data_IF_626273295924
#
_entry.id   IF_626273295924
#
_cell.length_a   1.000
_cell.length_b   1.000
_cell.length_c   1.000
_cell.angle_alpha   90.00
_cell.angle_beta   90.00
_cell.angle_gamma   90.00
#
_symmetry.space_group_name_H-M   'P 1'
#
loop_
_entity.id
_entity.type
_entity.pdbx_description
1 polymer ?
#
# COMPACT_ATOMS: atom_id res chain seq x y z
N UNK A 1 -37.79 -16.83 -19.53
CA UNK A 1 -36.86 -17.20 -19.89
C UNK A 1 -35.71 -17.93 -18.96
N UNK A 2 -35.44 -18.97 -18.61
CA UNK A 2 -34.53 -19.58 -17.23
C UNK A 2 -32.94 -18.76 -17.72
N UNK A 3 -32.08 -17.64 -17.09
CA UNK A 3 -31.07 -17.56 -17.38
C UNK A 3 -29.99 -18.57 -17.09
N UNK A 4 -29.68 -19.69 -18.17
CA UNK A 4 -28.61 -20.34 -17.52
C UNK A 4 -27.41 -20.23 -16.89
N UNK A 5 -27.23 -20.55 -15.67
CA UNK A 5 -26.26 -19.90 -14.88
C UNK A 5 -25.20 -20.97 -15.68
N UNK A 6 -24.41 -20.31 -16.37
CA UNK A 6 -22.88 -21.11 -16.50
C UNK A 6 -22.34 -22.11 -14.91
N UNK A 7 -22.66 -23.04 -15.05
CA UNK A 7 -21.66 -24.14 -13.79
C UNK A 7 -20.25 -23.69 -14.01
N UNK A 8 -19.69 -23.03 -13.15
CA UNK A 8 -18.29 -23.46 -12.69
C UNK A 8 -17.81 -23.92 -13.16
N UNK A 9 -16.69 -23.87 -14.07
CA UNK A 9 -16.01 -24.92 -14.20
C UNK A 9 -14.94 -25.16 -12.90
N UNK A 10 -14.63 -26.19 -12.22
CA UNK A 10 -14.09 -26.10 -11.11
C UNK A 10 -12.30 -26.60 -11.09
N UNK A 11 -12.10 -27.19 -12.27
CA UNK A 11 -10.63 -26.87 -13.28
C UNK A 11 -9.95 -25.28 -13.30
N UNK A 12 -10.67 -24.97 -14.06
CA UNK A 12 -10.40 -22.95 -14.08
C UNK A 12 -10.55 -22.22 -13.18
N UNK A 13 -11.24 -22.47 -11.92
CA UNK A 13 -11.54 -21.66 -10.66
C UNK A 13 -9.86 -22.30 -9.70
N UNK A 14 -9.95 -23.44 -10.05
CA UNK A 14 -8.83 -23.92 -9.03
C UNK A 14 -7.12 -22.87 -9.37
N UNK A 15 -7.70 -22.83 -11.08
CA UNK A 15 -6.36 -22.50 -11.94
C UNK A 15 -6.88 -20.95 -10.95
N UNK A 16 -7.56 -20.08 -11.34
CA UNK A 16 -7.50 -19.00 -10.63
C UNK A 16 -7.33 -18.89 -8.92
N UNK A 17 -7.69 -19.80 -8.31
CA UNK A 17 -6.98 -19.83 -6.83
C UNK A 17 -5.43 -19.80 -6.98
N UNK A 18 -4.91 -20.85 -7.95
CA UNK A 18 -3.26 -20.94 -8.04
C UNK A 18 -2.72 -19.65 -7.98
N UNK A 19 -3.10 -18.49 -9.33
CA UNK A 19 -2.86 -17.37 -9.82
C UNK A 19 -3.01 -16.79 -8.61
N UNK A 20 -4.21 -16.49 -7.36
CA UNK A 20 -4.60 -15.51 -6.44
C UNK A 20 -3.46 -15.89 -5.07
N UNK A 21 -2.69 -17.16 -5.15
CA UNK A 21 -1.79 -17.74 -4.10
C UNK A 21 -0.67 -17.53 -4.97
N UNK A 22 -0.07 -16.51 -6.11
CA UNK A 22 0.80 -16.44 -6.55
C UNK A 22 1.47 -14.63 -6.11
N UNK A 23 -0.07 -13.66 -5.48
CA UNK A 23 0.43 -12.46 -4.81
C UNK A 23 1.32 -12.84 -3.48
N UNK A 24 0.96 -14.01 -2.40
CA UNK A 24 1.57 -14.27 -1.67
C UNK A 24 3.16 -14.49 -1.59
N UNK A 25 3.51 -14.34 -3.11
CA UNK A 25 4.91 -14.37 -3.29
C UNK A 25 5.72 -13.08 -4.15
N UNK A 26 4.64 -12.24 -4.52
CA UNK A 26 5.01 -10.75 -5.29
C UNK A 26 5.24 -10.01 -4.17
N UNK A 27 6.59 -9.97 -3.79
CA UNK A 27 6.95 -8.53 -2.64
C UNK A 27 6.73 -7.47 -3.68
N UNK A 28 6.10 -6.34 -2.30
CA UNK A 28 6.26 -5.40 -2.60
C UNK A 28 7.26 -4.54 -3.23
N UNK A 29 7.29 -4.07 -4.81
CA UNK A 29 8.56 -3.77 -5.21
C UNK A 29 9.11 -2.66 -4.92
N UNK A 30 8.46 -1.20 -4.04
CA UNK A 30 9.27 -0.25 -4.04
C UNK A 30 10.07 -0.36 -2.46
N UNK A 31 9.49 -1.98 -1.68
CA UNK A 31 10.35 -2.24 -0.58
C UNK A 31 12.11 -2.84 -0.61
N UNK A 32 11.50 -3.40 -1.78
CA UNK A 32 12.50 -4.82 -2.65
C UNK A 32 13.67 -3.15 -2.78
N UNK A 33 13.37 -1.94 -3.75
CA UNK A 33 14.30 -1.35 -4.14
C UNK A 33 14.77 -0.46 -2.94
N UNK A 34 14.48 -0.93 -1.78
CA UNK A 34 15.05 0.38 -0.47
C UNK A 34 15.67 -1.04 0.59
N UNK A 35 15.95 -2.04 0.32
CA UNK A 35 16.82 -3.09 1.07
C UNK A 35 16.07 -3.30 1.95
N UNK A 36 14.47 -3.08 2.41
CA UNK A 36 13.98 -4.14 3.28
C UNK A 36 14.33 -5.18 3.10
N UNK A 37 14.44 -5.85 4.41
CA UNK A 37 14.91 -7.43 4.44
C UNK A 37 13.56 -8.47 4.61
N UNK A 38 12.35 -8.00 5.01
CA UNK A 38 11.52 -9.04 4.85
C UNK A 38 10.20 -8.09 4.69
N UNK A 39 9.89 -7.67 2.91
CA UNK A 39 9.49 -6.99 2.63
C UNK A 39 7.97 -7.66 2.56
N UNK A 40 6.84 -7.27 2.95
CA UNK A 40 5.37 -7.87 2.90
C UNK A 40 5.12 -8.01 1.36
N UNK A 41 4.00 -8.98 1.10
CA UNK A 41 3.91 -9.29 0.02
C UNK A 41 2.30 -8.16 -0.95
N UNK A 42 1.93 -8.08 -1.75
CA UNK A 42 1.13 -8.04 -2.51
C UNK A 42 -0.31 -7.91 -1.95
N UNK A 43 -0.26 -9.63 -1.28
CA UNK A 43 -1.46 -9.88 -0.86
C UNK A 43 -1.49 -9.47 0.82
N UNK A 44 -0.49 -9.20 1.35
CA UNK A 44 -0.40 -8.26 2.53
C UNK A 44 -0.62 -7.03 2.77
N UNK A 45 -0.43 -6.60 1.55
CA UNK A 45 -0.81 -5.13 1.87
C UNK A 45 -2.55 -4.65 0.97
N UNK A 46 -3.18 -6.09 0.04
CA UNK A 46 -4.63 -5.07 0.31
C UNK A 46 -5.29 -6.11 1.33
N UNK A 47 -4.85 -7.32 1.98
CA UNK A 47 -5.19 -7.49 2.98
C UNK A 47 -5.66 -6.59 4.09
N UNK A 48 -4.74 -5.69 4.68
CA UNK A 48 -4.97 -4.53 5.04
C UNK A 48 -5.64 -3.42 5.15
N UNK A 49 -5.52 -3.33 3.77
CA UNK A 49 -6.03 -2.18 2.72
C UNK A 49 -7.86 -2.63 3.03
N UNK A 50 -8.43 -3.89 2.75
CA UNK A 50 -9.64 -4.28 3.16
C UNK A 50 -9.88 -4.64 4.69
N UNK A 51 -9.03 -4.42 5.36
CA UNK A 51 -9.36 -4.13 6.67
C UNK A 51 -10.07 -2.53 6.72
N UNK A 52 -9.12 -1.90 6.46
CA UNK A 52 -9.13 -0.13 6.89
C UNK A 52 -10.59 -0.26 5.79
N UNK A 53 -10.92 -0.36 5.01
CA UNK A 53 -12.48 -0.36 4.27
C UNK A 53 -13.29 -0.47 4.81
N UNK A 54 -13.51 -1.99 5.74
CA UNK A 54 -14.15 -2.40 6.21
C UNK A 54 -15.01 -1.36 7.84
N UNK A 55 -13.42 -0.58 7.95
CA UNK A 55 -13.46 0.31 9.40
C UNK A 55 -14.28 1.42 9.33
N UNK A 56 -14.14 1.88 7.82
CA UNK A 56 -14.40 3.28 7.60
C UNK A 56 -15.71 3.56 8.35
N UNK A 57 -15.74 4.87 8.73
CA UNK A 57 -17.31 5.50 9.49
C UNK A 57 -18.26 5.67 8.23
N UNK A 58 -18.06 6.40 7.11
CA UNK A 58 -18.78 7.19 5.94
C UNK A 58 -19.43 6.61 5.48
N UNK A 59 -21.09 7.00 5.96
CA UNK A 59 -22.31 6.73 5.47
C UNK A 59 -22.48 6.67 4.00
N UNK A 60 -22.03 7.49 3.19
CA UNK A 60 -21.80 7.78 1.77
C UNK A 60 -21.52 6.88 0.85
N UNK A 61 -20.22 6.09 1.31
CA UNK A 61 -19.50 4.88 0.56
C UNK A 61 -20.50 3.19 1.24
N UNK A 62 -20.49 2.50 -0.32
CA UNK A 62 -20.67 1.51 0.05
C UNK A 62 -19.33 0.79 0.60
N UNK A 63 -19.32 0.25 2.12
CA UNK A 63 -18.52 -0.49 2.54
C UNK A 63 -17.97 -1.47 1.83
N UNK A 64 -18.83 -2.87 1.30
CA UNK A 64 -19.03 -3.75 1.04
C UNK A 64 -18.10 -3.42 -0.38
N UNK A 65 -18.59 -2.43 -1.19
CA UNK A 65 -17.58 -2.23 -2.33
C UNK A 65 -16.38 -1.99 -2.29
N UNK A 66 -15.95 -0.93 -1.27
CA UNK A 66 -14.71 -0.65 -0.98
C UNK A 66 -13.92 -1.86 -0.93
N UNK A 67 -13.76 -2.70 -0.10
CA UNK A 67 -13.62 -4.34 0.56
C UNK A 67 -13.25 -4.90 -0.67
N UNK A 68 -14.18 -5.31 -1.46
CA UNK A 68 -14.36 -5.65 -3.44
C UNK A 68 -13.18 -4.94 -3.80
N UNK A 69 -13.19 -3.97 -4.20
CA UNK A 69 -11.83 -3.11 -4.87
C UNK A 69 -10.79 -3.60 -4.09
N UNK A 70 -10.44 -2.82 -3.00
CA UNK A 70 -9.42 -2.92 -2.15
C UNK A 70 -9.16 -4.52 -2.16
N UNK A 71 -9.59 -5.83 -2.60
CA UNK A 71 -9.37 -7.30 -2.94
C UNK A 71 -8.48 -7.26 -3.85
N UNK A 72 -9.21 -6.71 -5.38
CA UNK A 72 -9.19 -6.74 -6.82
C UNK A 72 -8.44 -6.09 -7.06
N UNK A 73 -8.26 -4.78 -6.60
CA UNK A 73 -7.30 -3.96 -7.59
C UNK A 73 -5.82 -4.09 -7.84
N UNK A 74 -4.84 -4.96 -7.11
CA UNK A 74 -3.70 -5.17 -7.56
C UNK A 74 -3.61 -6.38 -8.14
N UNK A 75 -4.93 -7.42 -8.69
CA UNK A 75 -4.61 -8.78 -9.13
C UNK A 75 -4.22 -9.31 -9.93
N UNK A 76 -4.06 -8.10 -10.74
CA UNK A 76 -2.95 -8.19 -11.73
C UNK A 76 -1.59 -8.66 -11.86
N UNK A 77 -1.27 -8.33 -10.67
CA UNK A 77 0.30 -8.68 -10.52
C UNK A 77 0.91 -9.83 -9.95
N UNK A 78 -0.31 -10.64 -9.90
CA UNK A 78 0.14 -12.22 -9.94
C UNK A 78 0.64 -12.77 -10.94
N UNK A 79 0.69 -12.01 -11.75
CA UNK A 79 1.29 -12.27 -13.51
C UNK A 79 2.07 -11.18 -14.00
N UNK A 80 1.86 -9.93 -13.80
CA UNK A 80 2.49 -8.84 -14.13
C UNK A 80 3.78 -8.51 -13.36
N UNK A 81 3.80 -8.79 -12.10
CA UNK A 81 4.44 -8.37 -10.86
C UNK A 81 4.10 -6.99 -10.44
N UNK A 82 4.73 -6.97 -9.22
CA UNK A 82 4.49 -5.31 -8.83
C UNK A 82 5.15 -4.12 -9.67
N UNK A 83 5.03 -3.74 -10.36
CA UNK A 83 5.45 -2.70 -11.33
C UNK A 83 5.66 -1.01 -10.84
N UNK A 84 6.85 -0.96 -10.18
CA UNK A 84 7.21 0.47 -9.18
C UNK A 84 7.59 1.63 -10.49
N UNK A 85 7.40 2.88 -10.05
CA UNK A 85 8.47 3.94 -10.74
C UNK A 85 9.45 3.92 -11.08
N UNK A 86 10.02 3.19 -10.37
CA UNK A 86 11.99 2.67 -11.22
C UNK A 86 11.83 2.32 -12.00
N UNK A 87 10.82 1.13 -12.49
CA UNK A 87 10.68 0.58 -14.17
C UNK A 87 10.60 0.60 -14.66
N UNK A 88 10.51 2.28 -15.02
CA UNK A 88 10.25 3.07 -16.58
C UNK A 88 9.22 2.60 -17.15
N UNK A 89 8.52 2.25 -16.79
CA UNK A 89 7.41 1.26 -17.79
C UNK A 89 6.46 2.60 -17.90
N UNK A 90 5.96 3.14 -18.50
CA UNK A 90 4.70 4.02 -19.19
C UNK A 90 3.34 3.08 -18.09
N UNK A 91 2.53 4.89 -18.46
CA UNK A 91 1.07 4.64 -17.24
C UNK A 91 0.29 3.72 -18.81
N UNK A 92 0.27 3.58 -19.79
CA UNK A 92 -0.42 3.07 -20.82
C UNK A 92 0.21 1.52 -20.81
N UNK A 93 1.91 1.29 -20.99
CA UNK A 93 2.02 0.30 -21.35
C UNK A 93 1.91 -0.65 -19.72
N UNK A 94 2.04 -0.15 -18.67
CA UNK A 94 1.27 -1.00 -17.13
C UNK A 94 -0.12 -1.42 -17.36
N UNK A 95 -0.82 0.00 -17.97
CA UNK A 95 -2.23 -0.30 -17.90
C UNK A 95 -2.73 -1.70 -19.04
N UNK A 96 -2.16 -1.67 -20.12
CA UNK A 96 -2.16 -2.57 -21.10
C UNK A 96 -1.82 -4.09 -20.85
N UNK A 97 -0.88 -4.40 -19.54
CA UNK A 97 -0.14 -5.54 -19.23
C UNK A 97 -1.10 -5.79 -18.24
N UNK A 98 -1.76 -5.17 -17.49
CA UNK A 98 -2.43 -5.51 -16.34
C UNK A 98 -3.75 -5.68 -16.81
N UNK A 99 -4.52 -4.64 -17.95
CA UNK A 99 -5.70 -5.28 -18.34
C UNK A 99 -5.81 -7.01 -19.00
N UNK A 100 -4.54 -6.76 -20.01
CA UNK A 100 -4.28 -7.95 -20.65
C UNK A 100 -3.96 -9.50 -19.43
N UNK A 101 -3.65 -9.31 -18.16
CA UNK A 101 -3.41 -9.87 -17.33
C UNK A 101 -5.21 -10.15 -16.54
N UNK A 102 -5.64 -8.98 -16.33
CA UNK A 102 -7.33 -9.47 -15.64
C UNK A 102 -8.29 -10.01 -16.92
N UNK A 103 -8.24 -9.99 -17.85
CA UNK A 103 -9.34 -10.51 -18.55
C UNK A 103 -8.72 -12.15 -18.62
N UNK A 104 -7.41 -12.48 -19.08
CA UNK A 104 -7.21 -13.70 -18.36
C UNK A 104 -7.44 -14.35 -17.33
N UNK A 105 -7.87 -13.99 -16.34
CA UNK A 105 -7.64 -14.03 -14.88
C UNK A 105 -9.37 -14.27 -14.67
N UNK A 106 -9.51 -13.29 -15.53
CA UNK A 106 -11.50 -12.88 -15.10
C UNK A 106 -12.53 -14.36 -16.01
N UNK A 107 -11.42 -14.70 -17.35
CA UNK A 107 -11.81 -15.85 -17.92
C UNK A 107 -11.72 -17.05 -17.70
N UNK A 108 -11.06 -17.19 -16.52
CA UNK A 108 -11.03 -18.89 -16.29
C UNK A 108 -12.69 -18.76 -14.96
N UNK A 109 -13.19 -17.33 -14.70
CA UNK A 109 -14.39 -17.35 -13.95
C UNK A 109 -15.53 -17.91 -14.51
N UNK A 110 -16.35 -17.95 -14.17
CA UNK A 110 -17.99 -18.01 -14.89
C UNK A 110 -18.36 -16.08 -14.97
N UNK A 111 -18.98 -16.72 -16.27
CA UNK A 111 -19.42 -15.07 -17.02
C UNK A 111 -19.65 -14.09 -16.16
N UNK A 112 -20.55 -14.21 -14.67
CA UNK A 112 -21.21 -13.38 -13.80
C UNK A 112 -20.05 -12.71 -13.37
N UNK A 113 -19.42 -13.90 -12.36
CA UNK A 113 -18.46 -13.61 -11.34
C UNK A 113 -17.20 -13.03 -12.16
N UNK A 114 -16.75 -13.45 -13.27
CA UNK A 114 -15.55 -12.75 -14.10
C UNK A 114 -15.96 -11.18 -14.68
N UNK A 115 -16.86 -10.79 -15.12
CA UNK A 115 -18.08 -9.50 -15.25
C UNK A 115 -17.74 -8.56 -13.96
N UNK A 116 -18.14 -9.49 -12.77
CA UNK A 116 -17.85 -8.36 -11.34
C UNK A 116 -16.31 -8.14 -10.75
N UNK A 117 -15.95 -8.79 -11.51
CA UNK A 117 -14.43 -9.22 -10.76
C UNK A 117 -13.47 -7.96 -11.83
N UNK A 118 -13.68 -8.14 -13.49
CA UNK A 118 -13.06 -6.91 -14.05
C UNK A 118 -13.86 -5.65 -13.89
N UNK A 119 -15.28 -5.46 -13.84
CA UNK A 119 -15.31 -4.27 -13.57
C UNK A 119 -15.04 -3.55 -12.13
N UNK A 120 -14.62 -4.35 -11.33
CA UNK A 120 -14.01 -3.82 -9.89
C UNK A 120 -13.08 -3.07 -10.29
N UNK A 121 -12.13 -4.47 -11.09
CA UNK A 121 -10.58 -3.57 -11.68
C UNK A 121 -11.28 -2.35 -12.12
N UNK A 122 -12.00 -2.57 -13.13
CA UNK A 122 -11.71 -1.49 -14.22
C UNK A 122 -12.47 0.09 -13.41
N UNK A 123 -13.69 -0.17 -12.41
CA UNK A 123 -13.64 0.73 -11.61
C UNK A 123 -12.68 1.54 -10.97
N UNK A 124 -11.80 0.64 -10.09
CA UNK A 124 -10.56 1.49 -9.54
C UNK A 124 -9.60 1.90 -10.71
N UNK A 125 -9.35 1.37 -11.76
CA UNK A 125 -8.18 2.00 -12.69
C UNK A 125 -8.62 3.49 -13.20
N UNK A 126 -10.10 3.44 -13.84
CA UNK A 126 -10.65 4.56 -14.31
C UNK A 126 -11.15 5.93 -12.82
N UNK A 127 -10.64 5.31 -11.59
CA UNK A 127 -11.50 5.44 -10.32
C UNK A 127 -12.63 6.65 -10.80
N UNK A 128 -13.34 5.52 -11.23
CA UNK A 128 -14.76 6.10 -11.48
C UNK A 128 -16.21 6.38 -10.43
N UNK A 129 -15.82 5.78 -9.76
CA UNK A 129 -16.85 5.78 -8.21
C UNK A 129 -15.82 6.70 -7.05
N UNK A 130 -16.78 6.89 -5.72
CA UNK A 130 -16.38 7.38 -4.73
C UNK A 130 -15.80 6.87 -4.22
N UNK A 131 -16.38 5.58 -4.10
CA UNK A 131 -15.68 3.94 -3.55
C UNK A 131 -14.03 3.94 -4.14
N UNK A 132 -13.47 3.75 -5.44
CA UNK A 132 -12.48 3.93 -6.08
C UNK A 132 -11.58 4.60 -6.12
N UNK A 133 -12.12 5.75 -5.28
CA UNK A 133 -11.55 7.43 -4.71
C UNK A 133 -10.88 7.06 -3.57
N UNK A 134 -11.73 6.77 -2.57
CA UNK A 134 -11.73 6.22 -1.07
C UNK A 134 -10.57 5.11 -1.14
N UNK A 135 -10.88 4.11 -1.74
CA UNK A 135 -9.45 2.87 -2.20
C UNK A 135 -8.44 3.39 -2.53
N UNK A 136 -8.34 4.27 -3.51
CA UNK A 136 -6.80 4.98 -3.70
C UNK A 136 -5.66 5.67 -2.80
N UNK A 137 -6.83 6.50 -2.13
CA UNK A 137 -6.29 7.04 -0.68
C UNK A 137 -5.85 5.89 0.52
N UNK A 138 -6.60 5.11 0.15
CA UNK A 138 -6.04 3.90 1.33
C UNK A 138 -4.86 3.01 0.82
N UNK A 139 -4.81 2.72 -0.42
CA UNK A 139 -3.49 2.26 -0.76
C UNK A 139 -2.58 3.04 -0.44
N UNK A 140 -2.44 4.75 -0.93
CA UNK A 140 -1.31 5.28 -0.65
C UNK A 140 -1.21 5.68 1.14
N UNK A 141 -2.06 5.84 2.08
CA UNK A 141 -2.06 5.24 3.21
C UNK A 141 -1.74 4.68 3.80
N UNK A 142 -1.78 3.50 3.39
CA UNK A 142 -1.39 1.87 4.07
C UNK A 142 0.22 1.95 3.29
N UNK A 143 0.68 2.45 2.18
CA UNK A 143 2.08 2.37 1.90
C UNK A 143 3.04 3.82 3.02
N UNK A 144 2.43 4.51 3.22
CA UNK A 144 3.37 5.18 3.99
C UNK A 144 3.02 4.93 5.78
N UNK A 145 2.08 4.32 5.89
CA UNK A 145 2.07 3.49 7.32
C UNK A 145 3.05 2.30 7.05
N UNK A 146 2.82 1.90 6.26
CA UNK A 146 4.03 0.66 5.83
C UNK A 146 5.25 0.89 6.11
N UNK A 147 5.65 2.14 5.52
CA UNK A 147 7.42 3.12 5.43
C UNK A 147 7.39 3.36 6.88
N UNK A 148 6.19 3.56 7.52
CA UNK A 148 6.57 4.23 9.27
C UNK A 148 6.82 2.64 10.16
N UNK A 149 6.30 1.83 9.90
CA UNK A 149 6.51 0.36 10.46
C UNK A 149 7.78 -0.58 10.44
N UNK A 150 8.27 0.15 8.89
CA UNK A 150 9.44 -0.31 8.67
C UNK A 150 10.77 0.18 9.28
N UNK A 151 10.70 1.81 9.34
CA UNK A 151 11.31 2.62 9.77
C UNK A 151 11.57 2.15 11.39
N UNK A 152 10.70 2.24 12.18
CA UNK A 152 10.41 1.88 13.58
C UNK A 152 11.54 0.18 13.62
N UNK A 153 10.78 -0.59 12.87
CA UNK A 153 11.62 -2.34 12.84
C UNK A 153 13.08 -1.97 12.54
N UNK A 154 13.61 -1.20 11.80
CA UNK A 154 14.72 -1.47 11.53
C UNK A 154 14.96 -0.20 12.46
N UNK A 155 14.88 0.79 13.21
CA UNK A 155 15.69 1.72 14.36
C UNK A 155 15.91 2.74 13.45
N UNK A 156 15.30 2.93 12.38
CA UNK A 156 16.15 4.17 10.99
C UNK A 156 14.92 5.23 10.74
N UNK A 157 14.61 5.70 11.72
CA UNK A 157 13.53 7.03 11.28
C UNK A 157 14.18 7.62 10.43
N UNK A 158 12.93 8.09 9.66
CA UNK A 158 13.15 8.84 8.80
C UNK A 158 13.50 8.51 7.26
N UNK A 159 14.05 6.76 7.53
CA UNK A 159 15.23 6.35 6.05
C UNK A 159 13.51 6.28 4.74
N UNK A 160 12.81 6.34 4.65
CA UNK A 160 11.52 5.93 3.95
C UNK A 160 10.55 7.01 3.63
N UNK A 161 11.63 8.43 3.81
CA UNK A 161 11.11 9.97 3.96
C UNK A 161 10.26 9.95 2.11
N UNK A 162 11.12 9.79 1.31
CA UNK A 162 10.41 9.51 -0.48
C UNK A 162 9.09 8.99 -0.58
N UNK A 163 8.42 8.20 0.35
CA UNK A 163 7.11 7.52 0.53
C UNK A 163 5.98 8.53 0.79
N UNK A 164 6.57 8.99 1.97
CA UNK A 164 6.13 10.13 2.31
C UNK A 164 5.82 11.32 1.48
N UNK A 165 7.06 11.72 1.01
CA UNK A 165 6.65 12.89 -0.01
C UNK A 165 6.17 12.42 -1.34
N UNK A 166 5.98 11.40 -1.77
CA UNK A 166 4.85 11.19 -3.15
C UNK A 166 3.42 10.82 -2.74
N UNK A 167 3.09 10.98 -1.58
CA UNK A 167 1.90 11.26 -1.24
C UNK A 167 1.65 12.47 -0.61
N UNK A 168 2.20 14.02 -1.07
CA UNK A 168 1.84 15.15 -0.85
C UNK A 168 0.97 15.14 -2.01
N UNK A 169 -0.54 16.43 -1.37
CA UNK A 169 -1.40 16.96 -1.95
C UNK A 169 -2.22 15.54 -2.62
N UNK A 170 -2.21 14.04 -2.49
CA UNK A 170 -3.23 13.00 -2.74
C UNK A 170 -4.25 12.37 -1.96
N UNK A 171 -4.26 12.87 -0.25
CA UNK A 171 -5.02 12.98 0.28
C UNK A 171 -6.18 14.32 -0.13
N UNK A 172 -7.43 13.54 0.18
CA UNK A 172 -8.33 14.75 0.47
C UNK A 172 -9.95 14.23 1.32
N UNK A 173 -10.10 12.73 0.91
CA UNK A 173 -10.70 12.49 2.08
C UNK A 173 -11.00 12.30 3.62
N UNK A 174 -11.98 13.28 4.36
CA UNK A 174 -12.25 14.01 5.85
C UNK A 174 -11.44 12.80 6.57
N UNK A 175 -11.69 11.58 6.48
CA UNK A 175 -11.02 10.54 7.39
C UNK A 175 -9.77 10.42 7.40
N UNK A 176 -9.53 10.21 5.96
CA UNK A 176 -8.00 9.86 5.74
C UNK A 176 -6.71 10.81 6.00
N UNK A 177 -7.37 12.50 5.40
CA UNK A 177 -6.68 13.75 6.31
C UNK A 177 -6.50 13.51 7.92
N UNK A 178 -7.67 13.19 8.57
CA UNK A 178 -7.40 12.83 10.17
C UNK A 178 -6.33 11.67 10.26
N UNK A 179 -6.36 10.52 9.79
CA UNK A 179 -5.30 9.80 9.65
C UNK A 179 -3.96 9.64 9.62
N UNK A 180 -3.54 10.32 8.15
CA UNK A 180 -2.59 10.99 8.26
C UNK A 180 -1.65 11.66 8.66
N UNK A 181 -2.76 12.88 8.96
CA UNK A 181 -2.01 14.01 10.39
C UNK A 181 -1.90 13.29 11.26
N UNK A 182 -2.14 12.06 11.98
CA UNK A 182 -2.24 11.23 13.18
C UNK A 182 -1.07 10.46 13.01
N UNK A 183 -0.77 9.62 11.63
CA UNK A 183 0.43 9.17 11.94
C UNK A 183 1.92 9.95 11.30
N UNK A 184 1.35 10.94 10.55
CA UNK A 184 2.72 11.72 10.82
C UNK A 184 3.08 12.65 12.09
N UNK A 185 2.27 12.85 12.76
CA UNK A 185 2.55 13.17 14.36
C UNK A 185 3.67 12.00 15.36
N UNK A 186 3.14 10.82 15.23
CA UNK A 186 3.51 10.32 15.49
C UNK A 186 5.06 9.83 15.24
N UNK A 187 5.42 9.71 13.68
CA UNK A 187 6.15 9.53 13.34
C UNK A 187 7.62 10.49 13.32
N UNK A 188 6.90 12.09 13.53
CA UNK A 188 7.55 13.10 13.84
C UNK A 188 8.19 12.64 15.22
N UNK A 189 7.37 12.49 16.58
CA UNK A 189 8.15 12.31 17.75
C UNK A 189 8.80 11.71 17.97
N UNK A 190 8.96 10.10 16.69
CA UNK A 190 9.52 9.18 17.17
C UNK A 190 11.20 10.37 16.55
N UNK A 191 11.07 10.56 14.93
CA UNK A 191 12.39 10.96 14.70
C UNK A 191 13.06 12.12 15.63
N UNK A 192 12.57 12.83 16.30
CA UNK A 192 12.30 13.82 17.32
C UNK A 192 13.41 13.21 18.61
N UNK A 193 12.81 11.95 18.68
CA UNK A 193 13.31 11.08 20.06
C UNK A 193 14.60 10.41 19.76
N UNK A 194 14.82 10.23 18.63
CA UNK A 194 16.01 9.52 18.00
C UNK A 194 17.18 10.86 18.28
N UNK A 195 16.80 11.69 17.24
CA UNK A 195 17.91 13.20 17.39
C UNK A 195 18.53 13.41 18.65
N UNK A 196 17.36 13.49 19.55
CA UNK A 196 18.04 14.28 21.14
C UNK A 196 18.71 12.90 21.68
N UNK A 197 18.34 11.21 21.91
CA UNK A 197 19.64 10.77 22.15
C UNK A 197 20.55 10.33 21.67
N UNK A 198 20.44 10.73 20.30
CA UNK A 198 22.31 10.59 19.40
C UNK A 198 22.76 11.94 20.04
N UNK A 199 22.30 13.19 20.22
CA UNK A 199 22.85 14.61 20.82
C UNK A 199 23.66 14.38 22.09
N UNK A 200 22.74 13.27 23.20
CA UNK A 200 23.08 13.02 24.59
C UNK A 200 24.46 12.45 24.29
N UNK A 201 24.24 11.15 23.45
CA UNK A 201 25.86 10.56 23.38
C UNK A 201 26.69 11.09 23.20
N UNK A 202 26.83 12.20 22.51
CA UNK A 202 28.08 12.59 21.81
C UNK A 202 28.23 14.22 22.68
N UNK A 203 27.44 14.44 23.82
CA UNK A 203 27.80 15.75 24.57
C UNK A 203 28.97 15.07 26.10
N UNK A 204 29.10 13.80 26.45
CA UNK A 204 29.78 13.46 27.44
C UNK A 204 30.78 13.85 27.15
N UNK A 205 31.86 13.95 26.25
CA UNK A 205 33.56 13.38 26.31
C UNK A 205 34.26 14.97 25.68
N UNK A 206 33.58 16.10 26.39
CA UNK A 206 34.20 17.71 26.29
C UNK A 206 35.24 17.75 27.26
N UNK A 207 36.35 17.97 26.49
CA UNK A 207 37.45 17.70 27.68
C UNK A 207 37.40 19.03 29.33
N UNK A 208 37.76 18.42 30.08
CA UNK A 208 37.24 19.46 31.13
C UNK A 208 38.36 20.24 31.34
N UNK A 209 37.87 21.86 30.98
CA UNK A 209 38.96 22.61 31.14
C UNK A 209 38.48 23.27 32.84
N UNK A 210 39.53 22.64 33.61
CA UNK A 210 39.88 23.76 34.77
C UNK A 210 40.18 25.02 34.87
N UNK A 211 39.42 25.64 35.80
CA UNK A 211 39.97 27.03 35.34
C UNK A 211 41.54 27.67 36.40
N UNK A 212 42.15 27.56 35.87
CA UNK A 212 43.66 28.60 36.67
C UNK A 212 43.15 29.45 36.88
N UNK A 213 43.55 29.75 38.88
CA UNK A 213 43.51 30.42 39.61
C UNK A 213 44.55 31.57 39.47
N UNK A 214 44.10 32.79 39.24
CA UNK A 214 45.05 33.38 38.95
C UNK A 214 44.86 34.68 39.63
N UNK A 215 45.81 34.75 41.29
CA UNK A 215 45.86 35.78 42.06
C UNK A 215 47.04 37.14 41.49
N UNK A 216 46.28 37.93 41.53
CA UNK A 216 46.82 39.36 41.57
C UNK A 216 45.81 40.60 42.18
#
# INVERSE_FOLDING_TARGET
MAARTGTTNLKTLLQFIHYMGQLKRVPRTGWVYRNVEKPESVSDHMYRMAIMALLTEDQKLNKDRCIKLALVHDMAECIVGDIAPADNISKEEKHRREEEAMKHLTGLLSDEVGKEVLGLWEEYENQSSIEAKYVKELDQFEMIMQAFEYEELEKKPGRLQEFYDSTKEKFHHPEILQLVATLNAERNSRQMKASTSDAQFFGENGPSILPQSTKL
#
